data_IF_784575106064
#
_entry.id   IF_784575106064
#
_cell.length_a   1.000
_cell.length_b   1.000
_cell.length_c   1.000
_cell.angle_alpha   90.00
_cell.angle_beta   90.00
_cell.angle_gamma   90.00
#
_symmetry.space_group_name_H-M   'P 1'
#
loop_
_entity.id
_entity.type
_entity.pdbx_description
1 polymer ?
#
# COMPACT_ATOMS: atom_id res chain seq x y z
N UNK A 1 25.48 11.66 25.22
CA UNK A 1 25.25 11.61 23.79
C UNK A 1 24.27 11.77 22.82
N UNK A 2 24.17 12.88 22.58
CA UNK A 2 22.79 13.04 22.13
C UNK A 2 22.42 11.95 20.85
N UNK A 3 21.54 11.22 21.36
CA UNK A 3 21.42 9.74 19.79
C UNK A 3 20.11 10.69 19.31
N UNK A 4 20.09 11.06 18.28
CA UNK A 4 19.31 11.46 17.45
C UNK A 4 19.24 10.68 16.49
N UNK A 5 17.39 10.27 15.98
CA UNK A 5 17.23 8.88 15.59
C UNK A 5 17.58 9.44 14.05
N UNK A 6 18.23 8.53 13.53
CA UNK A 6 18.69 8.62 12.21
C UNK A 6 17.73 9.17 11.29
N UNK A 7 18.06 10.01 10.07
CA UNK A 7 16.68 10.35 9.10
C UNK A 7 16.01 9.13 8.69
N UNK A 8 14.70 9.81 8.44
CA UNK A 8 13.71 8.84 7.96
C UNK A 8 13.85 8.95 6.50
N UNK A 9 14.97 7.67 6.13
CA UNK A 9 15.20 7.55 4.63
C UNK A 9 13.75 7.14 4.02
N UNK A 10 13.06 7.53 3.25
CA UNK A 10 12.56 6.50 2.31
C UNK A 10 12.81 5.26 1.78
N UNK A 11 12.06 3.73 1.56
CA UNK A 11 12.73 3.32 1.15
C UNK A 11 11.57 2.80 0.05
N UNK A 12 12.06 2.68 -0.95
CA UNK A 12 11.49 2.31 -2.40
C UNK A 12 10.63 1.55 -2.42
N UNK A 13 8.50 1.72 -2.95
CA UNK A 13 8.60 0.17 -2.64
C UNK A 13 8.20 -0.50 -4.08
N UNK A 14 8.65 -1.90 -3.99
CA UNK A 14 8.39 -2.93 -5.26
C UNK A 14 6.98 -2.89 -5.67
N UNK A 15 6.21 -2.09 -5.05
CA UNK A 15 5.06 -2.55 -4.79
C UNK A 15 4.12 -1.02 -6.19
N UNK A 16 5.18 -0.04 -5.91
CA UNK A 16 5.16 1.48 -7.04
C UNK A 16 4.68 1.32 -8.25
N UNK A 17 5.93 0.14 -8.69
CA UNK A 17 5.37 0.21 -10.34
C UNK A 17 4.32 -0.76 -10.63
N UNK A 18 4.29 -1.49 -9.66
CA UNK A 18 2.52 -2.36 -10.09
C UNK A 18 1.35 -1.39 -9.62
N UNK A 19 1.35 -0.65 -9.02
CA UNK A 19 0.26 0.50 -8.74
C UNK A 19 0.15 0.84 -10.03
N UNK A 20 1.90 1.63 -10.48
CA UNK A 20 1.54 2.52 -11.64
C UNK A 20 0.98 1.84 -12.97
N UNK A 21 1.48 0.73 -12.87
CA UNK A 21 0.85 -0.32 -14.36
C UNK A 21 -0.44 -0.93 -14.11
N UNK A 22 -1.39 -0.97 -13.36
CA UNK A 22 -2.93 -0.81 -12.49
C UNK A 22 -3.18 0.31 -13.19
N UNK A 23 -2.68 1.41 -13.24
CA UNK A 23 -3.10 2.76 -12.74
C UNK A 23 -3.54 2.98 -14.29
N UNK A 24 -2.58 2.42 -15.02
CA UNK A 24 -2.39 2.46 -16.70
C UNK A 24 -3.63 1.73 -17.31
N UNK A 25 -4.44 0.44 -16.85
CA UNK A 25 -5.36 -0.35 -17.36
C UNK A 25 -6.74 -0.50 -16.88
N UNK A 26 -6.08 -0.19 -15.43
CA UNK A 26 -7.30 -0.21 -14.80
C UNK A 26 -8.03 0.87 -14.15
N UNK A 27 -9.23 1.00 -13.98
CA UNK A 27 -10.46 2.54 -13.27
C UNK A 27 -9.87 2.35 -11.71
N UNK A 28 -10.25 1.52 -11.11
CA UNK A 28 -9.79 1.47 -9.95
C UNK A 28 -9.16 0.67 -9.65
N UNK A 29 -7.98 1.38 -8.58
CA UNK A 29 -6.42 0.40 -7.98
C UNK A 29 -6.90 0.42 -6.85
N UNK A 30 -6.59 -0.94 -6.20
CA UNK A 30 -6.64 -0.72 -4.13
C UNK A 30 -5.69 -1.12 -4.09
N UNK A 31 -4.56 -0.24 -3.11
CA UNK A 31 -3.93 -0.87 -1.98
C UNK A 31 -4.51 -1.52 -0.73
N UNK A 32 -4.25 -2.84 -0.96
CA UNK A 32 -5.19 -3.28 0.10
C UNK A 32 -3.90 -3.77 1.14
N UNK A 33 -3.83 -3.73 2.94
CA UNK A 33 -3.06 -4.20 3.57
C UNK A 33 -3.16 -4.10 4.47
N UNK A 34 -2.22 -4.69 5.74
CA UNK A 34 -2.17 -4.69 7.76
C UNK A 34 -2.39 -2.94 7.35
N UNK A 35 -2.21 -2.58 8.97
CA UNK A 35 -2.13 -1.20 9.33
C UNK A 35 -0.78 -1.18 9.49
N UNK A 36 -0.29 0.59 9.23
CA UNK A 36 1.19 0.99 9.49
C UNK A 36 1.98 0.18 8.01
N UNK A 37 1.83 -0.86 7.31
CA UNK A 37 2.21 -1.07 5.83
C UNK A 37 2.68 -0.49 5.39
N UNK A 38 2.87 1.10 5.60
CA UNK A 38 2.97 2.10 4.27
C UNK A 38 1.83 2.36 3.37
N UNK A 39 0.62 1.92 3.18
CA UNK A 39 -0.30 2.08 2.34
C UNK A 39 -0.12 3.71 2.10
N UNK A 40 -0.88 4.45 2.82
CA UNK A 40 -0.87 5.93 2.91
C UNK A 40 0.42 6.45 2.43
N UNK A 41 1.34 6.27 2.61
CA UNK A 41 3.11 6.29 2.26
C UNK A 41 3.12 6.68 0.80
N UNK A 42 3.10 4.91 0.14
CA UNK A 42 2.81 4.91 -1.22
C UNK A 42 1.87 5.49 -2.13
N UNK A 43 0.88 5.76 -1.40
CA UNK A 43 -0.31 6.43 -2.12
C UNK A 43 0.15 7.77 -2.22
N UNK A 44 0.44 8.24 -1.17
CA UNK A 44 1.10 9.89 -1.70
C UNK A 44 2.06 9.92 -2.72
N UNK A 45 3.03 9.09 -2.61
CA UNK A 45 4.23 9.06 -3.78
C UNK A 45 3.48 9.17 -4.92
N UNK A 46 2.34 8.51 -5.82
CA UNK A 46 1.25 8.39 -6.63
C UNK A 46 0.16 9.24 -6.65
N UNK A 47 0.01 10.50 -5.97
CA UNK A 47 -0.72 11.60 -6.03
C UNK A 47 0.20 12.72 -7.01
N UNK A 48 -0.13 13.51 -7.44
CA UNK A 48 -0.38 14.95 -8.06
C UNK A 48 -1.31 15.68 -8.30
N UNK A 49 -0.99 16.99 -9.03
CA UNK A 49 -1.67 17.72 -9.77
C UNK A 49 -3.16 17.86 -10.26
N UNK A 50 -3.42 16.14 -10.96
CA UNK A 50 -3.61 15.95 -11.82
C UNK A 50 -4.63 14.86 -11.20
N UNK A 51 -3.70 14.07 -9.92
CA UNK A 51 -4.73 13.04 -9.43
C UNK A 51 -4.69 13.54 -7.66
N UNK A 52 -4.90 14.40 -6.96
CA UNK A 52 -5.43 14.42 -6.04
C UNK A 52 -5.43 14.31 -4.75
N UNK A 53 -5.21 13.96 -3.84
CA UNK A 53 -4.76 13.35 -2.32
C UNK A 53 -5.66 13.64 -1.32
N UNK A 54 -6.90 12.51 -1.25
CA UNK A 54 -7.66 13.03 -0.08
C UNK A 54 -8.43 11.83 1.01
N UNK A 55 -8.22 12.49 1.92
CA UNK A 55 -8.09 11.42 2.92
C UNK A 55 -9.02 11.52 3.93
N UNK A 56 -9.98 9.86 4.52
CA UNK A 56 -10.90 9.82 4.72
C UNK A 56 -10.61 9.81 6.67
N UNK A 57 -8.86 10.08 6.70
CA UNK A 57 -8.69 10.02 8.22
C UNK A 57 -9.18 11.73 8.76
N UNK A 58 -9.37 12.62 7.80
CA UNK A 58 -9.92 13.50 8.36
C UNK A 58 -11.42 13.79 8.46
N UNK A 59 -12.29 14.45 9.72
CA UNK A 59 -13.38 14.45 9.92
C UNK A 59 -14.20 14.95 8.86
N UNK A 60 -13.66 16.38 8.67
CA UNK A 60 -14.82 16.67 7.38
C UNK A 60 -15.23 16.24 6.68
N UNK A 61 -14.07 15.61 6.04
CA UNK A 61 -13.69 15.01 4.47
C UNK A 61 -14.58 13.61 4.74
N UNK A 62 -14.90 12.89 6.10
CA UNK A 62 -14.98 11.58 5.97
C UNK A 62 -16.90 11.97 6.23
N UNK A 63 -17.24 13.29 6.84
CA UNK A 63 -18.33 13.18 6.89
C UNK A 63 -18.78 13.80 5.61
N UNK A 64 -18.62 14.17 4.94
CA UNK A 64 -19.02 14.81 3.67
C UNK A 64 -18.52 13.67 2.48
N UNK A 65 -18.13 12.54 2.71
CA UNK A 65 -18.07 11.32 2.15
C UNK A 65 -19.11 10.68 2.00
N UNK A 66 -19.46 10.22 3.60
CA UNK A 66 -20.78 9.89 3.93
C UNK A 66 -22.37 10.63 4.06
N UNK A 67 -22.25 11.56 4.02
CA UNK A 67 -22.98 12.12 4.01
C UNK A 67 -23.95 12.14 2.75
N UNK A 68 -23.45 12.82 1.77
CA UNK A 68 -23.42 12.46 -0.22
C UNK A 68 -22.29 12.02 -0.82
N UNK A 69 -22.38 10.45 -0.77
CA UNK A 69 -20.74 9.83 -1.64
C UNK A 69 -21.24 10.19 -2.60
N UNK A 70 -22.43 10.45 -3.95
CA UNK A 70 -22.36 10.60 -5.19
C UNK A 70 -22.28 11.98 -5.17
N UNK A 71 -22.10 13.33 -4.22
CA UNK A 71 -22.21 14.21 -4.69
C UNK A 71 -20.64 14.81 -4.43
N UNK A 72 -19.87 13.93 -3.76
CA UNK A 72 -18.25 13.50 -3.08
C UNK A 72 -17.66 13.24 -5.08
N UNK A 73 -18.25 12.40 -5.05
CA UNK A 73 -16.86 11.74 -6.15
C UNK A 73 -17.63 12.41 -7.71
N UNK A 74 -18.60 13.35 -7.51
CA UNK A 74 -19.17 14.16 -8.55
C UNK A 74 -18.01 14.93 -9.64
N UNK A 75 -17.88 15.31 -10.57
CA UNK A 75 -16.52 16.13 -11.12
C UNK A 75 -15.30 15.33 -10.62
N UNK A 76 -14.98 14.38 -9.98
CA UNK A 76 -13.50 13.81 -9.74
C UNK A 76 -13.10 13.49 -11.26
N UNK A 77 -12.53 13.63 -11.67
CA UNK A 77 -11.35 13.10 -13.01
C UNK A 77 -10.54 11.67 -12.58
N UNK A 78 -9.76 12.12 -11.34
CA UNK A 78 -8.89 11.62 -11.15
C UNK A 78 -8.89 11.61 -9.07
N UNK A 79 -8.39 10.82 -8.47
CA UNK A 79 -8.23 10.84 -7.20
C UNK A 79 -7.28 9.75 -6.45
N UNK A 80 -6.87 10.08 -4.95
CA UNK A 80 -5.95 9.36 -4.41
C UNK A 80 -7.29 9.47 -3.31
N UNK A 81 -7.81 8.29 -2.64
CA UNK A 81 -8.94 8.38 -1.42
C UNK A 81 -8.31 7.47 -0.70
N UNK A 82 -7.76 8.09 0.29
CA UNK A 82 -7.06 6.58 1.46
C UNK A 82 -8.04 6.76 2.61
N UNK A 83 -8.03 5.57 3.05
CA UNK A 83 -8.87 4.76 4.35
C UNK A 83 -10.09 4.56 3.55
N UNK A 84 -10.70 4.22 2.71
CA UNK A 84 -11.56 4.15 1.91
C UNK A 84 -12.65 3.44 2.87
N UNK A 85 -12.47 2.04 3.44
CA UNK A 85 -13.37 1.44 4.43
C UNK A 85 -14.26 2.40 5.46
N UNK A 86 -13.59 3.66 5.85
CA UNK A 86 -14.31 4.15 7.04
C UNK A 86 -15.59 4.77 6.26
N UNK A 87 -15.65 4.85 5.05
CA UNK A 87 -17.05 5.31 4.40
C UNK A 87 -17.10 4.06 3.30
N UNK A 88 -17.71 2.70 3.59
CA UNK A 88 -18.05 1.62 2.53
C UNK A 88 -19.04 2.23 1.39
N UNK A 89 -19.82 3.40 1.50
CA UNK A 89 -20.90 3.66 1.05
C UNK A 89 -20.13 4.86 -0.71
N UNK A 90 -18.97 4.90 -0.23
CA UNK A 90 -18.39 5.54 -1.57
C UNK A 90 -18.10 4.33 -2.63
N UNK A 91 -18.07 3.32 -2.50
CA UNK A 91 -17.90 2.46 -2.82
C UNK A 91 -19.19 1.92 -4.13
N UNK A 92 -20.13 2.49 -3.88
CA UNK A 92 -21.53 2.39 -5.21
C UNK A 92 -20.99 3.64 -6.15
N UNK A 93 -20.68 4.83 -5.36
CA UNK A 93 -20.73 6.26 -6.35
C UNK A 93 -19.52 5.95 -7.17
N UNK A 94 -18.36 5.34 -6.65
CA UNK A 94 -17.34 5.27 -7.15
C UNK A 94 -17.63 4.11 -8.45
N UNK A 95 -18.42 3.18 -8.11
CA UNK A 95 -18.79 2.34 -9.36
C UNK A 95 -19.42 3.03 -10.51
N UNK A 96 -20.71 3.75 -10.27
CA UNK A 96 -20.95 4.80 -10.74
C UNK A 96 -20.55 6.01 -11.79
N UNK A 97 -19.76 6.35 -11.03
CA UNK A 97 -18.68 7.17 -11.62
C UNK A 97 -18.29 6.84 -12.63
N UNK A 98 -17.35 5.38 -12.61
CA UNK A 98 -16.43 4.66 -13.38
C UNK A 98 -17.49 4.25 -14.52
N UNK A 99 -18.55 3.35 -14.53
CA UNK A 99 -19.28 3.03 -15.49
C UNK A 99 -19.71 4.19 -16.34
N UNK A 100 -19.68 5.21 -16.15
CA UNK A 100 -20.01 6.39 -16.93
C UNK A 100 -18.37 6.42 -17.72
N UNK A 101 -17.84 7.09 -17.04
CA UNK A 101 -16.42 7.14 -17.87
C UNK A 101 -15.49 5.89 -17.34
N UNK A 102 -14.95 5.38 -18.39
CA UNK A 102 -14.06 4.00 -18.36
C UNK A 102 -12.46 4.42 -18.36
N UNK A 103 -12.36 5.92 -18.65
CA UNK A 103 -10.82 6.11 -18.44
C UNK A 103 -10.22 5.37 -17.26
N UNK A 104 -8.54 4.67 -17.96
CA UNK A 104 -8.33 3.80 -16.57
C UNK A 104 -7.66 4.91 -15.34
N UNK A 105 -6.93 4.75 -14.38
CA UNK A 105 -6.76 4.67 -13.35
C UNK A 105 -7.43 6.32 -12.68
N UNK A 106 -8.46 6.36 -12.68
CA UNK A 106 -9.77 7.59 -11.98
C UNK A 106 -9.60 7.16 -10.49
N UNK A 107 -9.63 6.12 -9.91
CA UNK A 107 -9.45 6.03 -8.47
C UNK A 107 -8.51 5.27 -7.82
N UNK A 108 -7.42 5.68 -6.96
CA UNK A 108 -6.50 5.31 -6.34
C UNK A 108 -6.96 4.73 -4.52
N UNK A 109 -7.23 3.52 -4.42
CA UNK A 109 -8.23 3.62 -3.28
C UNK A 109 -6.92 3.19 -2.09
N UNK A 110 -6.87 2.96 -0.93
CA UNK A 110 -6.35 2.34 0.07
C UNK A 110 -7.14 2.43 1.60
N UNK A 111 -6.87 0.67 1.35
CA UNK A 111 -7.76 0.10 2.98
C UNK A 111 -7.27 -0.92 3.25
N UNK A 112 -7.63 -1.32 4.59
CA UNK A 112 -7.42 -2.65 5.53
C UNK A 112 -7.02 -3.76 4.39
N UNK A 113 -6.50 -5.12 4.48
CA UNK A 113 -6.35 -6.53 3.95
C UNK A 113 -7.88 -6.51 3.34
N UNK A 114 -8.61 -7.02 4.66
CA UNK A 114 -9.53 -7.63 4.26
C UNK A 114 -10.89 -6.73 3.58
N UNK A 115 -10.54 -5.38 3.06
CA UNK A 115 -11.69 -4.74 2.55
C UNK A 115 -11.90 -5.38 0.84
N UNK A 116 -11.10 -5.66 1.05
CA UNK A 116 -11.11 -6.72 -0.72
C UNK A 116 -11.97 -7.75 -0.75
N UNK A 117 -12.02 -8.35 0.40
CA UNK A 117 -13.02 -9.77 0.36
C UNK A 117 -14.36 -9.07 1.19
N UNK A 118 -14.58 -7.64 1.52
CA UNK A 118 -15.93 -7.46 1.73
C UNK A 118 -16.81 -7.53 0.29
N UNK A 119 -18.05 -8.10 0.59
CA UNK A 119 -19.02 -8.45 -0.42
C UNK A 119 -19.39 -7.15 -1.76
N UNK A 120 -20.15 -6.46 -0.91
CA UNK A 120 -20.16 -5.24 -1.34
C UNK A 120 -19.40 -4.17 -1.95
N UNK A 121 -17.95 -4.77 -1.62
CA UNK A 121 -17.00 -4.16 -2.41
C UNK A 121 -16.21 -5.18 -3.91
N UNK A 122 -16.52 -6.31 -3.37
CA UNK A 122 -16.07 -7.71 -4.83
C UNK A 122 -17.04 -7.19 -5.93
N UNK A 123 -18.40 -7.06 -5.23
CA UNK A 123 -19.47 -7.36 -6.52
C UNK A 123 -19.91 -6.09 -7.22
N UNK A 124 -19.91 -4.66 -6.30
CA UNK A 124 -19.81 -3.30 -6.95
C UNK A 124 -18.76 -3.32 -8.03
N UNK A 125 -17.57 -3.63 -7.69
CA UNK A 125 -16.34 -3.10 -8.58
C UNK A 125 -15.31 -4.36 -9.49
N UNK A 126 -16.24 -5.59 -9.54
CA UNK A 126 -15.72 -6.48 -10.17
C UNK A 126 -15.54 -6.06 -12.00
N UNK A 127 -14.22 -6.67 -12.21
CA UNK A 127 -13.91 -6.31 -13.47
C UNK A 127 -13.78 -4.52 -13.54
N UNK A 128 -13.36 -4.07 -12.65
CA UNK A 128 -13.28 -2.87 -12.82
C UNK A 128 -12.21 -1.96 -12.23
N UNK A 129 -11.89 -2.79 -10.92
CA UNK A 129 -11.06 -2.93 -9.96
C UNK A 129 -9.67 -3.57 -10.11
N UNK A 130 -8.32 -3.22 -9.86
CA UNK A 130 -7.59 -4.28 -9.49
C UNK A 130 -7.04 -4.04 -8.31
N UNK A 131 -6.72 -5.52 -7.29
CA UNK A 131 -5.65 -4.42 -5.69
C UNK A 131 -4.59 -5.58 -6.14
N UNK A 132 -3.98 -4.34 -5.33
CA UNK A 132 -2.02 -4.47 -5.42
C UNK A 132 -2.17 -4.59 -3.84
N UNK A 133 -1.96 -5.77 -3.10
CA UNK A 133 -1.22 -6.07 -1.93
C UNK A 133 -0.46 -5.88 -1.31
N UNK A 134 -0.41 -4.64 -0.57
CA UNK A 134 1.12 -4.19 0.55
C UNK A 134 1.00 -4.56 1.59
N UNK A 135 1.82 -5.20 1.83
CA UNK A 135 2.65 -5.92 3.07
C UNK A 135 3.72 -4.96 3.81
N UNK A 136 4.20 -5.28 4.64
CA UNK A 136 5.70 -4.58 5.11
C UNK A 136 6.63 -5.28 4.29
N UNK A 137 8.08 -4.18 4.73
CA UNK A 137 8.78 -4.45 3.72
C UNK A 137 9.50 -5.77 3.49
N UNK A 138 9.81 -6.25 2.13
CA UNK A 138 10.54 -7.03 1.76
C UNK A 138 11.94 -6.92 2.24
N UNK A 139 12.77 -8.44 2.73
CA UNK A 139 14.35 -7.77 2.93
C UNK A 139 15.05 -7.14 1.69
N UNK A 140 14.29 -7.35 0.52
CA UNK A 140 15.00 -6.90 -0.64
C UNK A 140 14.60 -5.31 -0.97
N UNK A 141 13.57 -4.80 0.12
CA UNK A 141 13.18 -3.54 -0.10
C UNK A 141 14.26 -2.99 0.90
N UNK A 142 14.58 -3.23 2.28
CA UNK A 142 15.33 -3.14 3.35
C UNK A 142 16.53 -2.64 2.79
N UNK A 143 17.20 -3.80 2.26
CA UNK A 143 18.97 -3.86 1.50
C UNK A 143 18.44 -2.98 0.62
N UNK A 144 17.50 -2.39 -0.28
CA UNK A 144 17.94 -2.09 -1.53
C UNK A 144 18.65 -3.58 -2.36
N UNK A 145 17.97 -4.27 -2.43
CA UNK A 145 18.43 -5.19 -3.50
C UNK A 145 17.47 -5.55 -4.91
N UNK A 146 17.28 -6.01 -6.06
CA UNK A 146 16.51 -6.70 -6.68
C UNK A 146 15.36 -7.62 -6.12
N UNK A 147 15.73 -8.38 -5.65
CA UNK A 147 14.86 -9.85 -5.03
C UNK A 147 14.56 -10.53 -5.85
N UNK A 148 14.94 -10.95 -6.94
CA UNK A 148 15.38 -12.16 -7.89
C UNK A 148 15.24 -13.47 -7.40
N UNK A 149 15.09 -14.05 -6.05
CA UNK A 149 15.30 -15.51 -5.47
C UNK A 149 14.40 -15.85 -6.67
N UNK A 150 13.31 -15.71 -6.67
CA UNK A 150 12.04 -16.67 -7.67
C UNK A 150 12.27 -16.82 -9.28
N UNK A 151 12.96 -15.49 -9.99
CA UNK A 151 13.25 -15.62 -11.48
C UNK A 151 14.15 -16.39 -11.41
N UNK A 152 15.44 -16.56 -10.70
CA UNK A 152 16.19 -16.86 -10.90
C UNK A 152 15.70 -18.55 -10.55
N UNK A 153 15.11 -18.97 -9.33
CA UNK A 153 14.79 -20.18 -9.43
C UNK A 153 14.00 -20.62 -10.73
N UNK A 154 13.32 -20.00 -11.17
CA UNK A 154 12.24 -20.34 -12.62
C UNK A 154 13.06 -20.46 -14.14
N UNK A 155 14.22 -19.36 -13.62
CA UNK A 155 15.12 -19.92 -15.31
C UNK A 155 16.12 -21.11 -15.04
N UNK A 156 16.08 -22.01 -14.06
CA UNK A 156 16.96 -23.09 -13.28
C UNK A 156 18.36 -22.92 -12.67
N UNK A 157 18.51 -21.87 -12.46
CA UNK A 157 19.78 -21.79 -11.56
C UNK A 157 19.55 -22.16 -10.20
N UNK A 158 20.70 -22.79 -9.75
CA UNK A 158 20.89 -23.38 -8.50
C UNK A 158 20.84 -22.16 -7.47
N UNK A 159 20.51 -22.63 -6.00
CA UNK A 159 20.04 -21.00 -5.08
C UNK A 159 21.98 -21.35 -4.50
N UNK A 160 22.42 -20.26 -4.52
CA UNK A 160 23.70 -20.22 -3.81
C UNK A 160 23.43 -19.58 -3.16
N UNK A 161 24.38 -19.77 -1.63
CA UNK A 161 24.45 -18.91 -0.46
C UNK A 161 26.79 -18.33 -0.93
N UNK A 162 26.65 -17.42 -1.12
CA UNK A 162 27.89 -16.46 -0.95
C UNK A 162 28.17 -15.72 0.34
N UNK A 163 29.29 -15.18 0.23
CA UNK A 163 29.83 -14.29 1.01
C UNK A 163 29.15 -13.32 2.09
N UNK A 164 28.09 -13.05 1.48
CA UNK A 164 26.91 -12.12 1.78
C UNK A 164 25.92 -12.94 2.65
N UNK A 165 25.64 -14.38 2.67
CA UNK A 165 24.63 -14.41 2.66
C UNK A 165 24.83 -14.55 4.97
N UNK A 166 23.37 -14.22 4.95
CA UNK A 166 23.02 -13.74 6.27
C UNK A 166 22.29 -15.30 7.09
N UNK A 167 23.03 -15.90 7.86
CA UNK A 167 23.29 -17.22 8.65
C UNK A 167 23.21 -17.04 10.19
N UNK A 168 22.82 -17.86 10.84
CA UNK A 168 22.95 -17.85 12.61
C UNK A 168 22.30 -16.47 13.01
N UNK A 169 23.14 -15.81 13.83
CA UNK A 169 21.88 -14.92 14.89
C UNK A 169 21.95 -14.16 13.92
N UNK A 170 22.51 -13.19 13.16
CA UNK A 170 21.89 -12.27 11.90
C UNK A 170 20.80 -13.05 10.91
N UNK A 171 20.39 -13.85 10.78
CA UNK A 171 19.37 -14.43 10.37
C UNK A 171 17.99 -14.16 11.26
N UNK A 172 18.50 -14.84 12.62
CA UNK A 172 17.44 -14.67 13.72
C UNK A 172 16.78 -13.23 13.68
N UNK A 173 17.94 -11.78 14.03
CA UNK A 173 18.06 -10.90 14.09
C UNK A 173 17.42 -10.58 13.01
N UNK A 174 17.25 -10.61 11.88
CA UNK A 174 16.47 -10.46 11.00
C UNK A 174 15.18 -10.49 10.31
N UNK A 175 14.62 -11.87 10.81
CA UNK A 175 13.33 -12.22 11.53
C UNK A 175 12.74 -11.69 11.97
N UNK A 176 13.50 -10.96 13.39
CA UNK A 176 13.04 -10.28 14.91
C UNK A 176 12.94 -8.62 14.25
N UNK A 177 13.11 -8.38 13.73
CA UNK A 177 13.34 -6.74 13.19
C UNK A 177 11.72 -7.10 11.68
N UNK A 178 11.69 -7.56 11.13
CA UNK A 178 10.57 -8.00 10.52
C UNK A 178 10.54 -6.78 9.61
N UNK A 179 9.11 -6.94 8.67
CA UNK A 179 9.32 -5.65 7.73
C UNK A 179 8.19 -4.07 8.19
N UNK A 180 7.56 -4.13 9.26
CA UNK A 180 6.91 -3.11 9.68
C UNK A 180 7.61 -1.66 9.55
N UNK A 181 7.69 -0.53 9.04
CA UNK A 181 8.61 0.64 8.97
C UNK A 181 8.64 0.87 10.28
N UNK A 182 7.76 1.46 10.96
CA UNK A 182 7.59 1.47 12.47
C UNK A 182 8.40 0.69 13.53
N UNK A 183 8.21 -1.06 13.23
CA UNK A 183 9.39 -1.66 14.05
C UNK A 183 11.30 -1.18 13.26
N UNK A 184 11.46 -1.20 12.36
CA UNK A 184 12.65 -0.47 11.43
C UNK A 184 13.56 0.69 11.80
N UNK A 185 12.01 1.10 12.42
CA UNK A 185 12.98 2.66 12.99
C UNK A 185 13.04 2.57 14.73
N UNK A 186 13.38 1.65 15.23
CA UNK A 186 13.67 1.60 16.79
C UNK A 186 14.66 0.81 17.02
N UNK A 187 15.64 1.70 17.60
CA UNK A 187 17.18 1.16 17.59
C UNK A 187 17.10 -0.18 18.73
N UNK A 188 16.57 0.17 19.40
CA UNK A 188 16.57 -1.25 20.70
C UNK A 188 15.21 -2.09 20.09
N UNK A 189 15.94 -3.59 20.68
CA UNK A 189 14.74 -5.05 20.39
C UNK A 189 13.26 -4.84 20.94
N UNK A 190 13.81 -4.64 22.68
CA UNK A 190 12.57 -4.24 23.16
C UNK A 190 11.77 -3.76 22.59
N UNK A 191 11.34 -2.33 22.36
CA UNK A 191 10.84 -1.28 21.95
C UNK A 191 10.41 -2.03 20.11
N UNK A 192 10.80 -2.76 19.43
CA UNK A 192 10.41 -3.45 18.97
C UNK A 192 9.62 -4.47 19.12
N UNK A 193 10.15 -5.17 20.20
CA UNK A 193 9.01 -6.45 20.73
C UNK A 193 7.49 -5.83 20.97
N UNK A 194 7.39 -4.35 22.09
CA UNK A 194 6.22 -4.18 22.49
C UNK A 194 5.81 -2.98 21.49
N UNK A 195 6.00 -2.95 20.47
CA UNK A 195 5.32 -2.82 19.44
C UNK A 195 4.44 -3.92 18.30
N UNK A 196 4.83 -5.22 18.42
CA UNK A 196 4.81 -6.32 18.13
C UNK A 196 3.63 -7.28 18.47
N UNK A 197 3.64 -6.65 19.74
CA UNK A 197 2.46 -7.36 21.25
C UNK A 197 1.93 -6.05 21.02
#
# INVERSE_FOLDING_TARGET
MTDSPPPKKLIERKARPIVETALADTRVVLIAGPRQAGKTTLARQVSGSDRPFITLDDVGTLNAARTDPIGFIRGIKRAVIDEVQRAPELILAIKESVDRDDEPGRFLLTGSANLATVPVIADSLAGRMSVVPLLPFAQSEIQSTPGRLLDRLFAGEEPFAGEDTVIGDDLLLTVLRGGYPEALRRSTPGRRTAWLE
#
